data_IF_396821529064
#
_entry.id   IF_396821529064
#
_cell.length_a   1.000
_cell.length_b   1.000
_cell.length_c   1.000
_cell.angle_alpha   90.00
_cell.angle_beta   90.00
_cell.angle_gamma   90.00
#
_symmetry.space_group_name_H-M   'P 1'
#
loop_
_entity.id
_entity.type
_entity.pdbx_description
1 polymer ?
#
# COMPACT_ATOMS: atom_id res chain seq x y z
N UNK A 1 -19.60 30.87 19.54
CA UNK A 1 -20.96 30.45 20.17
C UNK A 1 -22.00 30.24 18.32
N UNK A 2 -22.08 29.02 18.42
CA UNK A 2 -23.38 28.62 17.64
C UNK A 2 -24.27 27.30 18.71
N UNK A 3 -25.71 27.13 18.50
CA UNK A 3 -26.21 26.73 19.35
C UNK A 3 -27.09 26.33 18.12
N UNK A 4 -27.80 25.07 17.58
CA UNK A 4 -28.59 24.41 17.21
C UNK A 4 -29.78 23.63 18.07
N UNK A 5 -30.75 23.66 17.23
CA UNK A 5 -31.95 22.99 18.28
C UNK A 5 -32.50 21.73 17.75
N UNK A 6 -32.17 20.65 18.28
CA UNK A 6 -33.11 19.45 18.03
C UNK A 6 -33.57 18.61 19.78
N UNK A 7 -35.24 18.76 19.09
CA UNK A 7 -35.84 17.85 20.92
C UNK A 7 -34.89 18.04 22.31
N UNK A 8 -35.60 19.55 22.67
CA UNK A 8 -36.79 19.12 23.47
C UNK A 8 -35.70 19.48 24.95
N UNK A 9 -34.41 19.49 25.10
CA UNK A 9 -33.59 19.73 26.43
C UNK A 9 -32.59 20.48 26.09
N UNK A 10 -32.17 21.83 27.33
CA UNK A 10 -31.38 22.80 26.76
C UNK A 10 -29.77 22.42 27.86
N UNK A 11 -28.82 21.96 27.83
CA UNK A 11 -27.61 21.99 28.51
C UNK A 11 -26.87 22.78 27.58
N UNK A 12 -25.95 24.15 28.15
CA UNK A 12 -25.22 24.29 27.75
C UNK A 12 -23.77 24.28 28.99
N UNK A 13 -22.65 24.16 27.91
CA UNK A 13 -21.40 24.09 29.14
C UNK A 13 -20.17 25.08 28.68
N UNK A 14 -19.76 25.65 29.60
CA UNK A 14 -19.06 26.62 29.14
C UNK A 14 -17.11 26.25 29.27
N UNK A 15 -17.08 27.19 28.49
CA UNK A 15 -15.59 27.13 28.31
C UNK A 15 -14.47 27.39 29.45
N UNK A 16 -13.28 26.64 29.07
CA UNK A 16 -11.88 27.17 30.10
C UNK A 16 -10.34 27.19 29.12
N UNK A 17 -10.22 28.60 28.68
CA UNK A 17 -8.97 28.60 28.52
C UNK A 17 -8.21 28.59 30.21
N UNK A 18 -7.06 28.50 30.80
CA UNK A 18 -5.47 29.74 30.30
C UNK A 18 -4.21 28.54 30.94
N UNK A 19 -3.50 28.98 29.89
CA UNK A 19 -1.78 28.88 29.92
C UNK A 19 -1.21 28.86 31.35
N UNK A 20 -0.21 28.33 31.58
CA UNK A 20 1.27 28.94 30.90
C UNK A 20 2.60 27.52 31.42
N UNK A 21 3.35 27.31 30.27
CA UNK A 21 4.67 27.82 31.29
C UNK A 21 5.79 26.39 31.90
N UNK A 22 6.66 26.07 30.81
CA UNK A 22 8.28 25.98 30.99
C UNK A 22 8.51 24.49 30.96
N UNK A 23 8.78 23.73 30.09
CA UNK A 23 10.22 22.91 29.81
C UNK A 23 10.72 22.70 30.95
N UNK A 24 11.02 20.91 30.39
CA UNK A 24 12.04 20.20 30.26
C UNK A 24 12.33 19.11 29.41
N UNK A 25 13.04 18.78 28.46
CA UNK A 25 13.55 17.78 27.74
C UNK A 25 13.73 16.50 29.00
N UNK A 26 13.89 15.18 28.76
CA UNK A 26 14.47 14.02 28.44
C UNK A 26 13.53 13.01 27.90
N UNK A 27 13.80 11.87 27.26
CA UNK A 27 13.04 10.94 26.40
C UNK A 27 12.93 9.77 27.57
N UNK A 28 12.30 8.92 27.71
CA UNK A 28 11.58 7.41 28.32
C UNK A 28 12.51 6.40 28.83
N UNK A 29 12.36 5.81 29.68
CA UNK A 29 12.46 4.27 30.44
C UNK A 29 10.97 3.64 30.98
N UNK A 30 10.71 2.89 30.26
CA UNK A 30 9.63 2.15 30.67
C UNK A 30 10.37 1.32 31.99
N UNK A 31 9.54 0.76 33.19
CA UNK A 31 9.28 0.14 34.20
C UNK A 31 7.81 -0.17 34.44
N UNK A 32 7.98 -1.58 34.18
CA UNK A 32 6.75 -2.63 34.55
C UNK A 32 6.61 -2.98 36.19
N UNK A 33 5.46 -3.28 36.95
CA UNK A 33 5.51 -4.13 38.15
C UNK A 33 3.72 -4.59 38.33
N UNK A 34 3.51 -5.83 38.17
CA UNK A 34 2.90 -6.07 38.78
C UNK A 34 3.29 -7.59 39.78
N UNK A 35 2.70 -7.39 40.74
CA UNK A 35 3.41 -8.91 41.39
C UNK A 35 1.76 -9.41 42.21
N UNK A 36 1.84 -10.65 41.84
CA UNK A 36 0.23 -11.37 42.62
C UNK A 36 0.63 -11.92 44.26
N UNK A 37 -0.72 -11.50 45.19
CA UNK A 37 -0.55 -11.89 46.38
C UNK A 37 -0.93 -13.30 46.78
N UNK A 38 -0.58 -14.58 47.24
CA UNK A 38 -0.66 -15.41 48.03
C UNK A 38 -0.32 -15.99 49.53
N UNK A 39 -1.48 -15.62 50.64
CA UNK A 39 -1.03 -15.49 52.00
C UNK A 39 -1.12 -17.04 52.16
N UNK A 40 -0.30 -17.73 53.10
CA UNK A 40 -0.79 -18.93 54.47
C UNK A 40 0.33 -18.93 55.61
N UNK A 41 -0.45 -18.30 56.39
CA UNK A 41 0.07 -18.62 57.82
C UNK A 41 1.36 -19.12 58.42
N UNK A 42 1.33 -18.35 59.85
CA UNK A 42 2.38 -18.66 60.77
C UNK A 42 2.21 -20.02 61.53
N UNK A 43 3.67 -20.68 61.96
CA UNK A 43 4.11 -20.66 63.07
C UNK A 43 4.93 -21.46 63.73
N UNK A 44 6.54 -20.84 63.79
CA UNK A 44 6.94 -21.20 65.35
C UNK A 44 7.10 -22.36 66.11
N UNK A 45 8.17 -23.03 66.50
CA UNK A 45 9.36 -22.51 67.28
C UNK A 45 10.61 -23.81 67.73
N UNK A 46 11.71 -23.05 67.29
CA UNK A 46 12.89 -23.69 67.74
C UNK A 46 13.31 -25.16 68.04
N UNK A 47 14.36 -26.08 67.73
CA UNK A 47 15.66 -26.14 68.52
C UNK A 47 16.52 -27.38 67.87
N UNK A 48 17.91 -26.60 67.80
CA UNK A 48 18.89 -27.09 67.26
C UNK A 48 19.57 -28.42 66.53
N UNK A 49 20.61 -27.89 66.13
CA UNK A 49 21.71 -28.90 65.35
C UNK A 49 22.34 -29.73 66.12
N UNK A 50 23.09 -30.90 65.36
CA UNK A 50 23.68 -31.49 64.46
C UNK A 50 23.49 -33.26 64.12
N UNK A 51 23.17 -33.48 62.77
CA UNK A 51 24.18 -34.82 62.46
C UNK A 51 23.65 -35.70 61.24
N UNK A 52 24.73 -36.03 60.62
CA UNK A 52 24.56 -36.86 58.99
C UNK A 52 23.68 -37.99 59.21
N UNK A 53 23.05 -38.02 57.98
CA UNK A 53 23.01 -39.59 57.52
C UNK A 53 22.61 -39.23 55.73
N UNK A 54 23.93 -40.06 55.38
CA UNK A 54 23.53 -40.22 53.61
C UNK A 54 22.23 -41.25 52.99
N UNK A 55 21.79 -40.81 52.26
CA UNK A 55 20.92 -42.15 51.18
C UNK A 55 20.75 -41.94 49.92
N UNK A 56 21.51 -42.29 48.99
CA UNK A 56 21.79 -42.17 47.76
C UNK A 56 20.53 -43.15 46.79
N UNK A 57 19.56 -41.81 46.16
CA UNK A 57 18.67 -42.74 45.47
C UNK A 57 19.05 -41.95 44.17
N UNK A 58 19.33 -42.58 42.75
CA UNK A 58 19.27 -42.40 41.79
C UNK A 58 18.32 -42.18 41.14
N UNK A 59 17.75 -40.82 40.92
CA UNK A 59 16.69 -40.82 39.75
C UNK A 59 17.02 -40.12 38.36
N UNK A 60 16.83 -41.29 37.37
CA UNK A 60 17.32 -40.98 36.10
C UNK A 60 16.08 -39.86 35.37
N UNK A 61 17.02 -38.76 35.54
CA UNK A 61 16.67 -37.27 35.16
C UNK A 61 17.27 -37.46 33.30
N UNK A 62 16.05 -37.78 32.71
CA UNK A 62 15.62 -38.06 31.08
C UNK A 62 15.92 -36.60 30.77
N UNK A 63 17.25 -35.85 30.36
CA UNK A 63 17.71 -34.34 29.91
C UNK A 63 16.49 -33.51 29.17
N UNK A 64 16.28 -32.81 29.96
CA UNK A 64 15.32 -31.87 29.95
C UNK A 64 16.20 -30.40 28.54
N UNK A 65 17.43 -31.15 28.49
CA UNK A 65 18.28 -30.25 27.54
C UNK A 65 17.97 -30.11 25.76
N UNK A 66 17.20 -31.97 25.55
CA UNK A 66 17.15 -31.71 24.00
C UNK A 66 15.44 -30.99 23.87
N UNK A 67 14.60 -30.90 24.56
CA UNK A 67 13.64 -29.98 24.29
C UNK A 67 13.88 -28.85 23.50
N UNK A 68 14.61 -28.19 24.42
CA UNK A 68 15.19 -26.40 24.40
C UNK A 68 16.02 -26.19 22.85
N UNK A 69 16.59 -27.37 22.29
CA UNK A 69 17.07 -27.00 21.16
C UNK A 69 16.54 -27.82 20.04
N UNK A 70 15.49 -28.40 20.25
CA UNK A 70 14.35 -28.09 18.80
C UNK A 70 13.68 -27.16 18.87
N UNK A 71 12.92 -26.40 20.14
CA UNK A 71 12.34 -25.15 19.32
C UNK A 71 13.13 -24.23 19.25
N UNK A 72 14.42 -24.36 19.61
CA UNK A 72 15.26 -23.20 18.54
C UNK A 72 15.78 -23.37 17.40
N UNK A 73 15.66 -25.25 16.89
CA UNK A 73 16.02 -25.30 15.62
C UNK A 73 14.77 -25.13 14.61
N UNK A 74 13.48 -25.34 15.14
CA UNK A 74 12.15 -24.97 14.57
C UNK A 74 12.09 -22.89 14.53
N UNK A 75 12.27 -22.25 15.35
CA UNK A 75 12.08 -20.80 15.17
C UNK A 75 13.11 -20.23 14.09
N UNK A 76 14.43 -21.06 13.69
CA UNK A 76 15.40 -21.16 13.15
C UNK A 76 15.27 -21.03 11.31
N UNK A 77 14.42 -21.92 11.23
CA UNK A 77 13.31 -22.83 10.25
C UNK A 77 12.20 -21.96 9.43
N UNK A 78 11.76 -21.07 10.00
CA UNK A 78 10.38 -19.93 9.74
C UNK A 78 10.70 -18.65 9.09
N UNK A 79 11.76 -17.79 8.86
CA UNK A 79 12.13 -16.94 7.99
C UNK A 79 12.00 -17.12 6.42
N UNK A 80 10.87 -17.70 6.41
CA UNK A 80 10.53 -17.32 4.53
C UNK A 80 10.19 -16.42 4.54
N UNK A 81 11.63 -15.13 4.63
CA UNK A 81 11.41 -13.96 3.61
C UNK A 81 10.82 -14.25 2.19
N UNK A 82 9.54 -13.87 2.29
CA UNK A 82 8.54 -14.07 0.76
C UNK A 82 9.51 -13.23 0.04
N UNK A 83 10.34 -13.35 -0.85
CA UNK A 83 10.57 -12.68 -1.93
C UNK A 83 9.34 -12.52 -2.98
N UNK A 84 8.93 -11.22 -2.65
CA UNK A 84 8.19 -10.58 -3.74
C UNK A 84 8.18 -10.94 -5.40
N UNK A 85 7.47 -11.81 -5.54
CA UNK A 85 7.48 -12.33 -7.35
C UNK A 85 7.19 -10.78 -7.73
N UNK A 86 8.54 -10.35 -8.37
CA UNK A 86 8.35 -9.09 -9.02
C UNK A 86 7.63 -9.22 -10.76
N UNK A 87 7.05 -10.98 -10.88
CA UNK A 87 6.71 -11.05 -12.31
C UNK A 87 5.23 -11.18 -12.08
N UNK A 88 4.39 -10.47 -11.56
CA UNK A 88 2.90 -10.50 -11.27
C UNK A 88 2.42 -10.17 -12.76
N UNK A 89 1.17 -11.18 -12.87
CA UNK A 89 0.50 -11.00 -14.25
C UNK A 89 -0.89 -11.66 -13.51
N UNK A 90 -2.33 -11.59 -14.27
CA UNK A 90 -3.36 -12.08 -14.34
C UNK A 90 -4.10 -11.09 -14.97
N UNK A 91 -5.59 -11.62 -14.66
CA UNK A 91 -6.26 -10.96 -15.26
C UNK A 91 -7.08 -9.49 -14.31
N UNK A 92 -7.45 -9.09 -15.10
CA UNK A 92 -7.70 -7.54 -14.28
C UNK A 92 -9.35 -6.75 -14.99
N UNK A 93 -10.19 -6.35 -14.20
CA UNK A 93 -10.90 -5.20 -15.01
C UNK A 93 -10.62 -3.14 -14.91
N UNK A 94 -10.31 -2.65 -16.02
CA UNK A 94 -10.53 -1.44 -15.63
C UNK A 94 -11.29 -0.52 -15.12
N UNK A 95 -11.23 0.26 -14.92
CA UNK A 95 -12.12 1.81 -14.33
C UNK A 95 -11.48 3.04 -14.85
N UNK A 96 -12.28 4.04 -14.49
CA UNK A 96 -11.66 5.36 -14.86
C UNK A 96 -12.05 6.27 -13.91
N UNK A 97 -10.76 7.39 -13.42
CA UNK A 97 -11.39 8.78 -12.49
C UNK A 97 -10.62 9.21 -12.36
N UNK A 98 -10.64 10.85 -11.84
CA UNK A 98 -9.89 11.98 -11.50
C UNK A 98 -10.74 12.76 -10.73
N UNK A 99 -10.05 12.46 -9.91
CA UNK A 99 -10.88 13.17 -8.24
C UNK A 99 -9.84 14.93 -8.02
N UNK A 100 -8.88 14.77 -9.01
CA UNK A 100 -7.56 15.69 -8.30
C UNK A 100 -6.61 15.51 -6.84
N UNK A 101 -7.15 14.50 -6.49
CA UNK A 101 -6.43 14.32 -4.99
C UNK A 101 -5.10 13.76 -5.15
N UNK A 102 -4.40 14.26 -4.20
CA UNK A 102 -2.91 14.21 -4.06
C UNK A 102 -2.92 11.96 -4.31
N UNK A 103 -2.67 11.50 -5.22
CA UNK A 103 -2.26 10.07 -5.25
C UNK A 103 -1.60 9.27 -3.82
N UNK A 104 -2.10 8.16 -3.53
CA UNK A 104 -1.84 7.88 -2.36
C UNK A 104 0.06 7.30 -2.66
N UNK A 105 0.33 7.15 -3.87
CA UNK A 105 1.89 6.46 -4.07
C UNK A 105 2.49 8.07 -3.94
N UNK A 106 2.29 9.30 -3.75
CA UNK A 106 2.80 10.31 -3.54
C UNK A 106 3.02 10.67 -1.69
N UNK A 107 3.05 9.79 -1.25
CA UNK A 107 3.77 9.87 0.48
C UNK A 107 4.07 8.89 0.69
N UNK A 108 5.26 9.41 1.67
CA UNK A 108 6.33 8.61 1.81
C UNK A 108 6.13 7.44 2.84
N UNK A 109 7.06 6.11 2.30
CA UNK A 109 6.77 4.82 2.56
C UNK A 109 6.09 3.53 2.00
N UNK A 110 5.24 4.06 1.62
CA UNK A 110 4.35 3.53 0.45
C UNK A 110 5.26 2.41 -0.30
N UNK A 111 6.20 2.37 -0.76
CA UNK A 111 7.28 1.64 -1.51
C UNK A 111 8.54 1.72 -1.21
N UNK A 112 9.53 0.77 -1.66
CA UNK A 112 10.96 0.84 -1.65
C UNK A 112 11.10 1.65 -3.16
N UNK A 113 11.10 2.93 -3.54
CA UNK A 113 11.17 4.24 -4.91
C UNK A 113 11.96 4.76 -4.25
N UNK A 114 12.54 5.36 -5.36
CA UNK A 114 13.53 6.44 -5.34
C UNK A 114 12.94 7.76 -4.70
N UNK A 115 11.69 8.19 -4.71
CA UNK A 115 11.03 9.14 -4.15
C UNK A 115 9.66 9.18 -4.78
N UNK A 116 8.93 9.61 -3.29
CA UNK A 116 7.29 8.89 -4.12
C UNK A 116 6.75 9.77 -5.11
N UNK A 117 5.67 9.33 -5.76
CA UNK A 117 4.92 10.09 -6.89
C UNK A 117 5.24 11.47 -6.53
N UNK A 118 5.33 12.52 -7.39
CA UNK A 118 5.48 13.64 -7.72
C UNK A 118 3.91 14.40 -6.80
N UNK A 119 3.57 15.01 -6.69
CA UNK A 119 2.28 16.06 -6.54
C UNK A 119 2.57 17.22 -7.08
N UNK A 120 1.23 18.11 -7.09
CA UNK A 120 1.11 19.18 -7.90
C UNK A 120 0.71 20.24 -7.01
N UNK A 121 1.18 21.41 -6.69
CA UNK A 121 0.22 22.59 -5.92
C UNK A 121 -1.44 22.96 -6.85
N UNK A 122 -1.87 24.32 -6.93
CA UNK A 122 -3.02 24.82 -7.75
C UNK A 122 -2.49 25.48 -9.00
N UNK A 123 -0.78 25.61 -8.76
CA UNK A 123 -1.03 26.07 -10.04
C UNK A 123 0.11 25.12 -11.28
N UNK A 124 -0.15 23.81 -11.18
CA UNK A 124 0.56 22.51 -11.52
C UNK A 124 1.88 22.91 -11.33
N UNK A 125 2.60 23.22 -10.38
CA UNK A 125 3.68 22.82 -10.16
C UNK A 125 4.38 21.77 -8.93
N UNK A 126 5.27 21.50 -9.20
CA UNK A 126 5.43 20.59 -8.04
C UNK A 126 5.55 21.44 -6.58
N UNK A 127 4.72 20.11 -5.35
CA UNK A 127 4.99 20.35 -4.36
C UNK A 127 5.52 20.19 -3.38
N UNK A 128 6.07 20.00 -1.60
CA UNK A 128 6.58 19.28 -0.89
C UNK A 128 5.47 18.37 -0.79
N UNK A 129 6.35 17.19 -0.57
CA UNK A 129 5.79 16.19 -0.14
C UNK A 129 4.61 16.07 1.29
N UNK A 130 5.19 16.40 1.90
CA UNK A 130 4.39 16.83 3.10
C UNK A 130 2.84 17.54 3.20
N UNK A 131 3.03 17.98 2.09
CA UNK A 131 1.49 18.79 2.09
C UNK A 131 0.71 17.93 1.86
N UNK A 132 -0.28 18.62 2.67
CA UNK A 132 -1.20 17.49 2.76
C UNK A 132 -2.37 17.49 1.32
N UNK A 133 -3.58 16.56 1.13
CA UNK A 133 -4.11 16.24 -0.06
C UNK A 133 -5.60 17.21 -0.56
N UNK A 134 -5.15 17.62 -1.60
CA UNK A 134 -6.22 18.95 -1.76
C UNK A 134 -7.75 18.15 -1.52
N UNK A 135 -8.16 17.05 -1.51
CA UNK A 135 -9.42 16.05 -1.10
C UNK A 135 -9.73 16.35 0.57
N UNK A 136 -8.88 16.78 1.55
CA UNK A 136 -9.22 17.19 2.96
C UNK A 136 -8.77 18.00 3.03
N UNK A 137 -8.49 19.50 2.52
CA UNK A 137 -8.88 20.32 2.43
C UNK A 137 -6.84 21.13 2.34
N UNK A 138 -6.10 20.21 2.11
CA UNK A 138 -4.86 20.59 1.80
C UNK A 138 -4.49 21.39 0.53
N UNK A 139 -2.89 21.45 0.01
CA UNK A 139 -2.68 21.94 -1.19
C UNK A 139 -2.24 21.53 -2.48
N UNK A 140 -1.70 19.98 -1.77
CA UNK A 140 -1.08 19.15 -2.60
C UNK A 140 -2.22 18.37 -3.73
N UNK A 141 -1.97 18.08 -4.92
CA UNK A 141 -3.26 17.51 -5.73
C UNK A 141 -2.54 16.57 -6.80
N UNK A 142 -2.97 15.50 -7.86
CA UNK A 142 -2.53 15.13 -8.29
C UNK A 142 -1.89 15.91 -10.29
N UNK A 143 -0.77 15.97 -10.03
CA UNK A 143 -0.12 16.91 -11.64
C UNK A 143 -0.92 16.20 -12.83
N UNK A 144 -1.00 17.34 -13.60
CA UNK A 144 -1.88 17.02 -15.09
C UNK A 144 -1.26 16.34 -15.90
N UNK A 145 0.20 16.22 -15.73
CA UNK A 145 0.86 15.80 -16.40
C UNK A 145 0.50 14.33 -16.90
N UNK A 146 0.06 14.04 -15.41
CA UNK A 146 -0.19 12.59 -14.94
C UNK A 146 -1.53 12.03 -15.30
N UNK A 147 -1.72 12.03 -16.51
CA UNK A 147 -3.26 11.76 -17.77
C UNK A 147 -2.88 10.48 -18.76
N UNK A 148 -3.56 10.10 -18.96
CA UNK A 148 -3.10 9.42 -20.44
C UNK A 148 -2.98 9.46 -21.78
N UNK A 149 -2.21 9.33 -22.41
CA UNK A 149 -2.20 9.64 -23.70
C UNK A 149 -2.07 8.39 -25.03
N UNK A 150 -2.40 9.03 -25.97
CA UNK A 150 -2.05 7.38 -27.25
C UNK A 150 -1.07 7.90 -28.11
N UNK A 151 -0.05 7.04 -27.84
CA UNK A 151 1.47 6.68 -28.88
C UNK A 151 0.62 6.52 -30.69
N UNK A 152 -0.09 5.63 -30.50
CA UNK A 152 -1.07 5.37 -31.98
C UNK A 152 -2.25 4.91 -31.43
N UNK A 153 -3.16 4.04 -32.25
CA UNK A 153 -4.10 3.98 -32.03
C UNK A 153 -4.40 2.49 -31.72
N UNK A 154 -2.94 1.61 -32.00
CA UNK A 154 -3.31 0.19 -30.91
C UNK A 154 -2.29 0.56 -29.46
N UNK A 155 -1.73 1.56 -29.07
CA UNK A 155 -1.10 1.76 -27.94
C UNK A 155 -0.76 3.07 -27.12
N UNK A 156 -1.42 2.90 -25.89
CA UNK A 156 -1.01 3.89 -25.22
C UNK A 156 -0.16 4.05 -23.72
N UNK A 157 -0.04 5.16 -22.92
CA UNK A 157 0.76 5.36 -21.93
C UNK A 157 -0.55 5.95 -21.03
N UNK A 158 -0.25 5.37 -19.87
CA UNK A 158 -1.08 6.64 -18.75
C UNK A 158 -0.68 6.09 -17.25
N UNK A 159 -1.23 6.27 -16.58
CA UNK A 159 -0.82 6.09 -14.65
C UNK A 159 -2.76 5.60 -14.37
N UNK A 160 -2.63 5.16 -13.00
CA UNK A 160 -3.98 3.99 -12.58
C UNK A 160 -3.50 4.13 -10.99
N UNK A 161 -4.86 4.14 -10.63
CA UNK A 161 -4.95 3.27 -9.53
C UNK A 161 -5.13 2.47 -9.37
N UNK A 162 -4.22 1.34 -8.24
CA UNK A 162 -3.62 -0.09 -8.61
C UNK A 162 -4.29 -0.50 -7.11
N UNK A 163 -5.30 -1.92 -7.64
CA UNK A 163 -5.35 -3.25 -6.55
C UNK A 163 -4.80 -4.43 -7.27
N UNK A 164 -4.03 -4.86 -6.66
CA UNK A 164 -3.72 -6.55 -7.14
C UNK A 164 -3.78 -7.36 -5.64
N UNK A 165 -4.13 -8.62 -5.93
CA UNK A 165 -5.29 -9.10 -5.43
C UNK A 165 -3.77 -10.06 -4.41
N UNK A 166 -4.38 -10.15 -2.75
CA UNK A 166 -3.31 -9.91 -1.96
C UNK A 166 -2.68 -11.86 -2.38
N UNK A 167 -3.25 -12.71 -2.92
CA UNK A 167 -2.56 -14.26 -3.65
C UNK A 167 -1.62 -14.02 -4.50
N UNK A 168 -1.55 -12.88 -5.37
CA UNK A 168 -0.57 -12.36 -6.18
C UNK A 168 0.28 -11.77 -5.32
N UNK A 169 0.65 -10.75 -4.55
CA UNK A 169 1.51 -9.40 -3.89
C UNK A 169 1.90 -10.35 -2.69
N UNK A 170 1.49 -11.65 -2.26
CA UNK A 170 1.80 -12.51 -1.28
C UNK A 170 1.17 -11.28 0.09
N UNK A 171 0.33 -10.58 0.00
CA UNK A 171 -0.40 -10.43 1.24
C UNK A 171 -0.06 -8.64 1.34
N UNK A 172 0.90 -8.54 0.19
CA UNK A 172 1.34 -6.87 0.18
C UNK A 172 0.45 -6.09 -0.13
N UNK A 173 -0.05 -4.90 -0.13
CA UNK A 173 -0.87 -3.50 -0.28
C UNK A 173 0.09 -2.42 -1.12
N UNK A 174 -0.15 -1.34 -0.67
CA UNK A 174 0.36 -0.23 -1.98
C UNK A 174 2.17 -0.87 -2.10
N UNK A 175 2.67 -0.80 -1.23
CA UNK A 175 4.25 -1.75 -1.22
C UNK A 175 4.57 -2.16 -2.32
N UNK A 176 3.36 -3.14 -2.87
CA UNK A 176 3.67 -3.94 -4.08
C UNK A 176 3.53 -3.64 -5.33
N UNK A 177 2.94 -2.59 -5.27
CA UNK A 177 2.26 -1.79 -6.87
C UNK A 177 2.57 -0.28 -6.98
N UNK A 178 2.95 0.40 -5.72
CA UNK A 178 3.12 1.81 -6.12
C UNK A 178 4.62 2.15 -6.12
N UNK A 179 4.77 2.77 -7.87
CA UNK A 179 5.43 3.05 -8.87
C UNK A 179 5.98 2.16 -9.97
N UNK A 180 4.97 0.90 -9.51
CA UNK A 180 4.86 -0.29 -10.46
C UNK A 180 4.72 0.00 -12.05
N UNK A 181 5.04 -0.68 -13.20
CA UNK A 181 4.36 -0.34 -14.34
C UNK A 181 3.74 -1.69 -14.83
N UNK A 182 2.37 -1.44 -15.31
CA UNK A 182 1.89 -2.48 -16.02
C UNK A 182 1.37 -2.40 -17.35
N UNK A 183 1.90 -3.51 -18.24
CA UNK A 183 0.71 -3.63 -19.50
C UNK A 183 -0.25 -4.32 -19.25
N UNK A 184 -0.91 -3.44 -20.39
CA UNK A 184 -2.55 -3.87 -19.62
C UNK A 184 -3.24 -4.25 -21.41
N UNK A 185 -2.99 -5.81 -21.57
CA UNK A 185 -3.67 -5.95 -23.02
C UNK A 185 -5.13 -6.09 -23.09
N UNK A 186 -6.20 -4.95 -23.24
CA UNK A 186 -7.33 -5.29 -23.55
C UNK A 186 -7.88 -6.61 -24.06
N UNK A 187 -9.25 -6.84 -23.91
CA UNK A 187 -9.17 -8.45 -24.01
C UNK A 187 -11.19 -7.98 -24.11
N UNK A 188 -11.76 -7.49 -23.71
CA UNK A 188 -13.11 -6.85 -23.95
C UNK A 188 -12.96 -5.84 -25.41
N UNK A 189 -14.21 -6.15 -25.81
CA UNK A 189 -14.66 -4.86 -26.82
C UNK A 189 -14.89 -3.74 -26.02
N UNK A 190 -14.96 -2.29 -26.90
CA UNK A 190 -14.55 -2.18 -27.98
C UNK A 190 -12.76 -1.93 -28.15
N UNK A 191 -12.25 -2.43 -27.04
CA UNK A 191 -10.62 -2.16 -26.91
C UNK A 191 -9.78 -3.59 -27.03
N UNK A 192 -10.64 -4.27 -27.42
CA UNK A 192 -9.33 -5.70 -27.52
C UNK A 192 -8.59 -5.27 -28.48
N UNK A 193 -7.44 -6.11 -28.34
CA UNK A 193 -6.31 -5.95 -29.61
C UNK A 193 -5.37 -4.97 -28.88
N UNK A 194 -6.30 -3.77 -28.66
CA UNK A 194 -5.51 -2.69 -28.13
C UNK A 194 -4.64 -2.81 -26.29
N UNK A 195 -3.15 -1.89 -26.72
CA UNK A 195 -1.91 -2.32 -25.47
C UNK A 195 -2.43 -1.05 -24.72
N UNK A 196 -2.07 -1.23 -23.92
CA UNK A 196 -1.35 0.63 -22.62
C UNK A 196 -0.85 -0.12 -21.67
N UNK A 197 -0.06 0.88 -21.62
CA UNK A 197 1.14 0.73 -20.51
C UNK A 197 0.88 1.99 -19.28
N UNK A 198 1.01 1.36 -17.92
CA UNK A 198 0.20 2.58 -16.85
C UNK A 198 1.28 2.18 -15.92
N UNK A 199 1.45 3.18 -15.15
CA UNK A 199 2.58 3.34 -13.89
C UNK A 199 1.19 3.88 -12.56
N UNK A 200 1.22 2.78 -11.83
CA UNK A 200 0.36 2.39 -10.54
C UNK A 200 0.72 4.14 -9.65
N UNK A 201 0.14 4.94 -9.65
CA UNK A 201 0.57 6.22 -8.99
C UNK A 201 -0.54 6.54 -7.46
N UNK A 202 -1.75 5.79 -7.72
CA UNK A 202 -2.33 5.40 -6.88
C UNK A 202 -3.23 4.45 -5.99
N UNK A 203 -4.13 3.80 -5.30
CA UNK A 203 -4.56 3.09 -5.08
C UNK A 203 -6.17 3.00 -5.49
N UNK A 204 -6.42 1.68 -5.58
CA UNK A 204 -8.14 1.70 -6.03
C UNK A 204 -8.84 0.30 -5.19
N UNK A 205 -8.80 1.01 -3.70
CA UNK A 205 -9.36 0.11 -2.57
C UNK A 205 -11.18 -0.14 -2.71
N UNK A 206 -12.04 0.25 -3.35
CA UNK A 206 -13.16 0.42 -3.90
C UNK A 206 -13.98 -0.83 -4.05
N UNK A 207 -12.89 -1.51 -5.00
CA UNK A 207 -13.47 -3.23 -5.59
C UNK A 207 -12.38 -4.25 -5.48
N UNK A 208 -12.47 -4.77 -4.42
CA UNK A 208 -11.03 -5.40 -3.54
C UNK A 208 -11.15 -7.38 -3.96
N UNK A 209 -12.28 -7.72 -5.00
CA UNK A 209 -12.31 -8.84 -5.15
C UNK A 209 -11.27 -9.26 -6.48
N UNK A 210 -11.60 -8.09 -7.19
CA UNK A 210 -10.28 -8.78 -8.31
C UNK A 210 -9.17 -8.19 -8.91
N UNK A 211 -8.65 -8.34 -9.45
CA UNK A 211 -7.56 -7.16 -9.55
C UNK A 211 -8.30 -6.25 -10.75
N UNK A 212 -7.59 -5.03 -10.19
CA UNK A 212 -8.36 -3.10 -10.97
C UNK A 212 -7.30 -2.41 -11.19
N UNK A 213 -7.43 -1.79 -12.42
CA UNK A 213 -6.73 -0.92 -12.48
C UNK A 213 -7.76 0.62 -12.85
N UNK A 214 -7.61 1.74 -11.88
CA UNK A 214 -8.84 2.50 -12.19
C UNK A 214 -7.94 3.79 -12.97
N UNK A 215 -8.12 3.90 -14.28
CA UNK A 215 -7.23 5.02 -15.10
C UNK A 215 -7.50 6.12 -14.40
N UNK A 216 -6.81 6.83 -14.28
CA UNK A 216 -6.57 8.72 -14.37
C UNK A 216 -6.95 9.24 -15.26
N UNK A 217 -8.27 9.06 -15.95
CA UNK A 217 -8.64 9.80 -17.31
C UNK A 217 -9.57 11.24 -16.47
N UNK A 218 -9.12 12.49 -16.67
CA UNK A 218 -10.25 13.30 -16.48
C UNK A 218 -11.58 13.81 -17.31
N UNK A 219 -11.87 13.88 -16.46
CA UNK A 219 -13.30 13.93 -16.33
C UNK A 219 -13.97 12.40 -16.60
N UNK A 220 -13.46 11.31 -16.23
CA UNK A 220 -14.07 10.04 -16.48
C UNK A 220 -15.06 9.38 -15.36
N UNK A 221 -14.27 9.70 -13.73
CA UNK A 221 -15.35 9.28 -12.33
C UNK A 221 -14.64 10.62 -11.66
N UNK A 222 -15.62 11.62 -10.98
CA UNK A 222 -15.52 12.62 -10.05
C UNK A 222 -16.09 11.81 -8.97
N UNK A 223 -15.16 11.36 -7.93
CA UNK A 223 -15.58 11.60 -6.40
C UNK A 223 -16.37 12.56 -5.89
N UNK A 224 -17.14 12.06 -4.92
CA UNK A 224 -17.76 13.18 -3.98
C UNK A 224 -16.88 14.47 -3.34
N UNK A 225 -15.26 14.19 -3.78
CA UNK A 225 -14.75 15.85 -3.40
C UNK A 225 -14.73 16.35 -4.19
N UNK A 226 -14.45 17.76 -3.77
CA UNK A 226 -14.92 19.06 -4.48
C UNK A 226 -13.33 19.43 -4.78
N UNK A 227 -12.14 18.52 -4.75
CA UNK A 227 -10.86 19.28 -4.59
C UNK A 227 -10.49 19.53 -6.44
N UNK A 228 -11.40 18.94 -7.49
CA UNK A 228 -11.13 19.15 -8.66
C UNK A 228 -11.82 21.03 -8.86
N UNK A 229 -13.05 21.16 -8.27
CA UNK A 229 -13.73 22.41 -8.00
C UNK A 229 -12.59 23.64 -7.71
N UNK A 230 -11.97 23.35 -6.36
CA UNK A 230 -11.09 23.59 -5.84
C UNK A 230 -9.77 23.90 -6.34
N UNK A 231 -8.97 23.05 -6.89
CA UNK A 231 -7.96 23.24 -7.72
C UNK A 231 -7.85 24.11 -8.93
N UNK A 232 -9.09 23.93 -9.18
CA UNK A 232 -9.16 24.52 -10.66
C UNK A 232 -10.19 26.31 -10.86
N UNK A 233 -11.10 26.18 -9.57
CA UNK A 233 -11.61 27.23 -9.51
C UNK A 233 -12.55 27.50 -9.69
N UNK A 234 -13.64 26.21 -10.25
CA UNK A 234 -14.26 25.85 -11.12
C UNK A 234 -15.81 25.03 -10.47
N UNK A 235 -16.86 25.01 -11.26
CA UNK A 235 -17.97 24.20 -10.47
C UNK A 235 -17.68 22.82 -10.75
N UNK A 236 -17.90 21.88 -9.75
CA UNK A 236 -17.73 20.51 -9.97
C UNK A 236 -18.61 19.72 -10.39
N UNK A 237 -19.75 20.52 -11.13
CA UNK A 237 -19.86 19.68 -12.30
C UNK A 237 -19.61 20.20 -13.98
N UNK A 238 -18.63 20.55 -13.59
CA UNK A 238 -17.36 20.79 -15.31
C UNK A 238 -16.96 19.71 -15.38
N UNK A 239 -16.76 19.12 -14.63
CA UNK A 239 -15.91 17.78 -14.37
C UNK A 239 -16.60 16.65 -14.58
N UNK A 240 -18.22 16.57 -14.84
CA UNK A 240 -19.77 16.00 -14.99
C UNK A 240 -20.02 15.80 -13.81
N UNK A 241 -20.68 14.24 -13.53
CA UNK A 241 -22.06 13.95 -13.09
C UNK A 241 -21.21 13.05 -12.08
N UNK A 242 -21.22 12.84 -10.57
CA UNK A 242 -20.63 11.90 -9.69
C UNK A 242 -20.73 10.45 -10.53
N UNK A 243 -19.82 9.64 -9.85
CA UNK A 243 -19.41 8.26 -10.31
C UNK A 243 -19.47 7.88 -12.12
N UNK A 244 -19.62 9.11 -12.35
CA UNK A 244 -20.01 9.31 -13.80
C UNK A 244 -18.59 9.67 -14.96
N UNK A 245 -18.27 10.94 -14.30
CA UNK A 245 -17.72 11.87 -15.33
C UNK A 245 -18.40 12.43 -15.56
N UNK A 246 -17.82 13.52 -17.16
CA UNK A 246 -18.45 13.82 -18.41
C UNK A 246 -19.25 12.77 -19.07
N UNK A 247 -19.90 13.35 -20.49
CA UNK A 247 -21.04 12.43 -20.74
C UNK A 247 -20.67 12.41 -22.21
N UNK A 248 -20.48 13.41 -22.66
CA UNK A 248 -19.64 13.37 -24.23
C UNK A 248 -18.52 13.97 -24.25
N UNK A 249 -17.59 13.85 -25.81
CA UNK A 249 -16.43 14.51 -25.92
C UNK A 249 -16.08 16.09 -25.74
N UNK A 250 -17.71 16.15 -26.22
CA UNK A 250 -18.00 17.92 -26.32
C UNK A 250 -17.75 18.79 -24.97
N UNK A 251 -18.15 17.90 -23.72
CA UNK A 251 -18.00 18.39 -21.85
C UNK A 251 -16.73 18.16 -21.90
N UNK A 252 -15.60 17.70 -22.45
CA UNK A 252 -14.36 18.41 -22.49
C UNK A 252 -14.13 19.61 -22.86
N UNK A 253 -14.95 20.27 -23.60
CA UNK A 253 -14.20 21.71 -23.45
C UNK A 253 -14.22 22.50 -22.71
N UNK A 254 -15.32 22.04 -21.32
CA UNK A 254 -15.71 22.89 -20.43
C UNK A 254 -14.39 22.52 -19.08
N UNK A 255 -13.72 21.59 -19.23
CA UNK A 255 -12.82 21.12 -18.79
C UNK A 255 -11.22 21.79 -18.89
N UNK A 256 -10.42 22.63 -17.69
CA UNK A 256 -9.42 23.03 -17.55
C UNK A 256 -8.48 22.91 -18.88
N UNK A 257 -8.13 23.64 -19.57
CA UNK A 257 -7.48 23.54 -20.77
C UNK A 257 -5.99 22.21 -20.55
N UNK A 258 -5.19 21.87 -19.51
CA UNK A 258 -3.77 21.15 -19.25
C UNK A 258 -5.25 19.80 -19.32
N UNK A 259 -6.53 19.81 -19.07
CA UNK A 259 -7.18 18.41 -19.13
C UNK A 259 -7.87 17.71 -19.72
N UNK A 260 -7.74 18.89 -21.20
CA UNK A 260 -8.87 18.73 -22.18
C UNK A 260 -8.39 17.49 -22.71
N UNK A 261 -7.09 17.44 -23.51
CA UNK A 261 -6.97 16.41 -24.29
C UNK A 261 -6.73 15.23 -23.76
N UNK A 262 -6.79 15.08 -22.65
CA UNK A 262 -6.36 13.20 -21.69
C UNK A 262 -8.07 13.41 -21.88
N UNK A 263 -9.07 14.00 -21.42
CA UNK A 263 -10.59 14.09 -21.77
C UNK A 263 -10.83 13.19 -23.11
N UNK A 264 -10.74 13.91 -23.80
CA UNK A 264 -11.11 13.82 -25.52
C UNK A 264 -10.39 12.36 -25.56
N UNK A 265 -8.78 11.89 -25.14
CA UNK A 265 -8.36 10.53 -25.35
C UNK A 265 -9.12 9.52 -24.90
N UNK A 266 -10.45 9.93 -23.70
CA UNK A 266 -11.40 8.59 -23.37
C UNK A 266 -12.27 8.42 -24.52
N UNK A 267 -12.58 9.34 -25.27
CA UNK A 267 -13.39 8.93 -26.34
C UNK A 267 -13.36 8.30 -27.64
N UNK A 268 -12.05 9.23 -27.82
CA UNK A 268 -11.29 9.04 -28.97
C UNK A 268 -10.60 7.71 -29.25
N UNK A 269 -9.51 7.54 -28.24
CA UNK A 269 -8.68 6.26 -28.18
C UNK A 269 -9.25 5.12 -27.29
N UNK A 270 -9.35 5.35 -26.04
CA UNK A 270 -10.58 4.45 -25.05
C UNK A 270 -11.98 4.41 -25.49
N UNK A 271 -12.48 4.87 -26.23
CA UNK A 271 -13.60 5.02 -27.02
C UNK A 271 -14.88 4.73 -26.08
N UNK A 272 -14.71 5.67 -24.69
CA UNK A 272 -15.67 5.55 -23.54
C UNK A 272 -16.09 4.10 -22.88
N UNK A 273 -15.19 3.20 -22.92
CA UNK A 273 -15.70 2.01 -22.88
C UNK A 273 -15.62 1.90 -21.23
N UNK A 274 -16.59 1.24 -20.42
CA UNK A 274 -17.37 1.10 -19.44
C UNK A 274 -16.62 -0.56 -18.38
N UNK A 275 -16.14 -0.66 -17.85
CA UNK A 275 -15.69 -1.85 -17.21
C UNK A 275 -14.62 -2.38 -18.40
N UNK A 276 -13.69 -2.48 -19.12
CA UNK A 276 -13.12 -3.18 -19.84
C UNK A 276 -11.77 -3.79 -19.14
N UNK A 277 -11.96 -5.68 -19.83
CA UNK A 277 -11.51 -6.08 -19.31
C UNK A 277 -10.18 -6.33 -19.80
N UNK A 278 -9.04 -6.83 -18.90
CA UNK A 278 -7.31 -6.85 -19.75
C UNK A 278 -6.61 -7.72 -18.67
N UNK A 279 -5.77 -8.45 -19.65
CA UNK A 279 -4.99 -9.21 -19.04
C UNK A 279 -3.46 -8.25 -18.90
N UNK A 280 -3.05 -8.62 -17.63
CA UNK A 280 -2.42 -7.64 -16.82
C UNK A 280 -0.81 -8.08 -16.75
N UNK A 281 0.57 -7.30 -16.86
CA UNK A 281 1.70 -8.18 -16.54
C UNK A 281 2.71 -6.92 -15.98
N UNK A 282 3.29 -6.79 -15.02
CA UNK A 282 4.32 -6.09 -14.20
C UNK A 282 5.49 -6.09 -15.71
N UNK A 283 5.71 -4.89 -15.71
CA UNK A 283 6.98 -4.39 -16.77
C UNK A 283 7.31 -3.16 -16.08
N UNK A 284 8.86 -3.36 -16.75
CA UNK A 284 9.98 -2.60 -16.75
C UNK A 284 9.16 -1.21 -16.78
N UNK A 285 9.69 0.21 -16.07
CA UNK A 285 8.71 1.55 -16.18
C UNK A 285 9.38 2.54 -17.49
N UNK A 286 8.42 2.68 -18.43
CA UNK A 286 9.41 3.54 -19.24
C UNK A 286 9.67 4.76 -18.77
N UNK A 287 10.99 5.29 -19.59
CA UNK A 287 11.13 6.83 -19.10
C UNK A 287 9.64 7.68 -19.47
N UNK A 288 9.46 7.51 -20.28
CA UNK A 288 8.15 8.58 -20.59
C UNK A 288 7.18 8.37 -19.56
N UNK A 289 6.61 7.56 -18.41
CA UNK A 289 5.89 7.74 -17.39
C UNK A 289 7.21 7.84 -16.54
N UNK A 290 7.88 7.47 -15.71
CA UNK A 290 8.58 7.77 -15.00
C UNK A 290 9.04 9.50 -14.83
N UNK A 291 9.65 9.57 -15.99
CA UNK A 291 9.95 11.34 -16.05
C UNK A 291 8.78 12.30 -14.97
N UNK A 292 7.45 11.80 -15.62
CA UNK A 292 6.36 12.75 -15.14
C UNK A 292 6.21 12.27 -13.24
N UNK A 293 5.84 10.96 -13.01
CA UNK A 293 5.45 10.62 -11.68
C UNK A 293 7.07 11.17 -10.92
N UNK A 294 8.31 11.09 -11.65
CA UNK A 294 9.36 10.75 -10.52
C UNK A 294 10.10 9.48 -10.03
N UNK A 295 8.84 8.90 -10.18
CA UNK A 295 8.81 8.02 -8.68
C UNK A 295 9.28 6.77 -9.52
N UNK A 296 10.40 5.85 -9.00
CA UNK A 296 11.11 4.09 -9.54
C UNK A 296 10.90 3.86 -8.60
N UNK A 297 10.60 2.31 -8.90
CA UNK A 297 11.05 1.17 -7.51
C UNK A 297 12.34 0.69 -7.59
N UNK A 298 12.89 0.24 -6.72
CA UNK A 298 14.02 -0.28 -7.08
C UNK A 298 13.80 -1.67 -7.12
N UNK A 299 12.74 -2.33 -7.50
CA UNK A 299 12.97 -3.65 -8.23
C UNK A 299 12.52 -3.52 -9.86
N UNK A 300 12.58 -1.92 -9.97
CA UNK A 300 12.52 -2.18 -11.12
C UNK A 300 13.30 -2.42 -12.61
N UNK A 301 14.77 -3.04 -11.64
CA UNK A 301 16.08 -3.36 -12.55
C UNK A 301 15.91 -5.05 -12.75
N UNK A 302 15.29 -5.47 -11.72
CA UNK A 302 14.90 -7.17 -11.84
C UNK A 302 13.97 -7.10 -12.98
N UNK A 303 12.62 -6.64 -12.91
CA UNK A 303 11.81 -6.55 -13.68
C UNK A 303 12.27 -6.55 -15.54
N UNK A 304 13.36 -5.31 -15.21
CA UNK A 304 14.25 -5.13 -17.09
C UNK A 304 15.15 -6.35 -17.16
N UNK A 305 15.65 -7.18 -16.22
CA UNK A 305 16.65 -8.34 -16.25
C UNK A 305 18.16 -7.66 -16.24
N UNK A 306 18.10 -6.77 -15.12
CA UNK A 306 19.44 -6.39 -15.36
C UNK A 306 20.10 -6.87 -14.06
N UNK A 307 19.20 -7.27 -13.34
CA UNK A 307 19.63 -7.70 -11.99
C UNK A 307 19.16 -9.00 -12.05
N UNK A 308 19.95 -10.18 -11.24
CA UNK A 308 19.21 -11.32 -10.79
C UNK A 308 18.18 -11.43 -10.38
N UNK A 309 16.81 -12.18 -9.97
CA UNK A 309 15.23 -12.02 -9.14
C UNK A 309 16.56 -12.32 -7.87
N UNK A 310 15.47 -11.81 -6.64
CA UNK A 310 16.45 -12.37 -5.30
C UNK A 310 15.54 -13.79 -5.44
N UNK A 311 14.67 -13.86 -5.95
CA UNK A 311 13.32 -15.09 -5.86
C UNK A 311 13.53 -15.91 -6.65
N UNK A 312 15.65 -16.66 -5.83
CA UNK A 312 16.03 -17.87 -6.89
C UNK A 312 15.88 -18.82 -5.79
N UNK A 313 14.73 -19.57 -6.45
CA UNK A 313 14.53 -21.25 -6.14
C UNK A 313 14.95 -22.20 -5.12
N UNK A 314 14.40 -21.93 -4.07
CA UNK A 314 14.73 -23.34 -3.17
C UNK A 314 13.97 -24.46 -3.65
N UNK A 315 14.82 -25.10 -4.32
CA UNK A 315 14.56 -26.47 -4.48
C UNK A 315 14.43 -27.01 -3.59
N UNK A 316 13.29 -28.20 -3.35
CA UNK A 316 12.96 -28.64 -2.25
C UNK A 316 14.14 -29.61 -1.84
N UNK A 317 14.93 -30.13 -2.64
CA UNK A 317 15.77 -31.29 -3.33
C UNK A 317 16.96 -31.06 -2.13
N UNK A 318 17.35 -30.05 -1.77
CA UNK A 318 18.37 -29.35 -0.86
C UNK A 318 18.24 -29.50 0.72
N UNK A 319 16.61 -29.36 1.07
CA UNK A 319 16.36 -29.68 2.00
C UNK A 319 16.03 -30.96 2.73
N UNK A 320 15.69 -31.94 1.86
CA UNK A 320 15.32 -33.57 2.14
C UNK A 320 16.85 -34.22 2.81
N UNK A 321 17.82 -34.06 2.07
CA UNK A 321 19.17 -34.20 2.42
C UNK A 321 20.10 -33.61 3.46
N UNK A 322 19.87 -32.53 3.83
CA UNK A 322 20.37 -32.18 5.43
C UNK A 322 19.34 -32.24 6.33
N UNK A 323 18.05 -32.62 6.23
CA UNK A 323 17.49 -33.08 7.30
C UNK A 323 17.67 -34.76 7.54
N UNK A 324 18.13 -35.12 6.38
CA UNK A 324 18.45 -36.11 6.58
C UNK A 324 19.71 -37.06 7.50
N UNK A 325 20.97 -35.81 6.88
CA UNK A 325 21.94 -35.75 7.60
C UNK A 325 22.13 -35.63 9.32
N UNK A 326 21.08 -34.38 9.51
CA UNK A 326 20.80 -34.21 10.69
C UNK A 326 20.34 -35.47 11.70
N UNK A 327 19.46 -35.95 10.79
CA UNK A 327 18.93 -37.05 11.92
C UNK A 327 19.62 -38.00 11.88
N UNK A 328 20.47 -38.24 10.65
CA UNK A 328 21.67 -39.87 11.38
C UNK A 328 22.39 -38.89 12.43
N UNK A 329 22.68 -38.12 12.26
CA UNK A 329 24.08 -37.68 13.31
C UNK A 329 23.38 -37.33 14.71
N UNK A 330 21.88 -36.74 14.77
CA UNK A 330 21.22 -37.21 16.12
C UNK A 330 21.01 -38.35 16.76
N UNK A 331 20.93 -39.40 15.77
CA UNK A 331 20.43 -40.77 16.16
C UNK A 331 21.80 -42.13 16.66
N UNK A 332 22.69 -41.16 16.04
CA UNK A 332 24.36 -42.06 16.33
C UNK A 332 25.12 -41.10 17.64
N UNK A 333 24.43 -40.24 18.37
CA UNK A 333 24.80 -39.66 19.68
C UNK A 333 24.11 -40.34 20.97
#
# INVERSE_FOLDING_TARGET
MLCEHVRGRKQCRLLGEITNSRNSTILPRCGGNVTFRGIVENASLHYWRPSRLSYHTSYHAMRVSYLRNILFLLDLFIVTVGCANVNISGDAVTTRFWDCCKPSCSWKNKGAVSKPVLSCGINDKPIDIEAGTGCTGGTAFQCSDQQPWAVNDTFAYGFAGAFITPDLTGGKIEESWCCGCYQLDFTSDPLKGKTMVIQASNTAYDIKTTNRFSLAVPGGNTTSHDACSRQYGVDQSVFGNNNTGVNRKEDCDRLPSNLKSACQWRFDWFKDASFPTAKFKRVACPTDLTNKTQCIRDDDLEVKGLVPSLAKSFSPSFSVNALAITIAILLSA
#
